data_IF_661115077074
#
_entry.id   IF_661115077074
#
_cell.length_a   1.000
_cell.length_b   1.000
_cell.length_c   1.000
_cell.angle_alpha   90.00
_cell.angle_beta   90.00
_cell.angle_gamma   90.00
#
_symmetry.space_group_name_H-M   'P 1'
#
loop_
_entity.id
_entity.type
_entity.pdbx_description
1 polymer ?
#
# COMPACT_ATOMS: atom_id res chain seq x y z
N UNK A 1 4.18 -8.24 1.12
CA UNK A 1 3.78 -7.19 2.15
C UNK A 1 4.04 -5.90 1.15
N UNK A 2 4.07 -5.06 3.00
CA UNK A 2 3.88 -3.98 2.21
C UNK A 2 5.65 -3.47 1.61
N UNK A 3 6.39 -3.66 2.56
CA UNK A 3 7.63 -3.39 2.00
C UNK A 3 8.11 -4.07 0.78
N UNK A 4 7.44 -4.65 0.26
CA UNK A 4 7.91 -5.40 -0.81
C UNK A 4 7.54 -4.86 -2.03
N UNK A 5 5.67 -4.13 -1.98
CA UNK A 5 5.26 -3.20 -2.68
C UNK A 5 6.03 -2.05 -3.19
N UNK A 6 6.72 -1.38 -1.90
CA UNK A 6 7.33 -0.24 -1.57
C UNK A 6 8.88 0.08 -2.28
N UNK A 7 9.37 -1.87 -2.53
CA UNK A 7 10.73 -1.75 -2.75
C UNK A 7 10.36 -2.11 -4.30
N UNK A 8 9.29 -2.44 -4.48
CA UNK A 8 9.51 -3.35 -6.40
C UNK A 8 9.04 -2.18 -7.45
N UNK A 9 7.82 -0.71 -6.88
CA UNK A 9 7.43 0.29 -7.26
C UNK A 9 8.30 1.59 -7.04
N UNK A 10 8.86 1.51 -5.76
CA UNK A 10 10.21 2.92 -5.54
C UNK A 10 8.91 3.97 -5.23
N UNK A 11 8.16 3.53 -4.30
CA UNK A 11 6.85 4.52 -3.67
C UNK A 11 7.07 4.62 -2.97
N UNK A 12 6.61 6.08 -1.99
CA UNK A 12 6.86 6.67 -0.97
C UNK A 12 6.19 5.61 0.45
N UNK A 13 6.69 5.40 1.37
CA UNK A 13 5.18 4.46 2.06
C UNK A 13 4.21 5.12 2.49
N UNK A 14 4.97 6.40 2.72
CA UNK A 14 4.05 7.46 3.68
C UNK A 14 2.75 7.68 2.79
N UNK A 15 2.83 7.91 1.56
CA UNK A 15 2.16 8.13 0.17
C UNK A 15 0.76 6.73 0.77
N UNK A 16 1.23 5.64 0.47
CA UNK A 16 0.93 4.81 0.59
C UNK A 16 -0.23 4.44 1.50
N UNK A 17 0.30 4.64 3.17
CA UNK A 17 -0.83 4.69 3.73
C UNK A 17 -1.10 6.08 3.90
N UNK A 18 -0.98 6.85 3.32
CA UNK A 18 -1.84 7.75 3.48
C UNK A 18 -3.10 7.70 2.22
N UNK A 19 -3.01 7.23 1.68
CA UNK A 19 -4.15 6.83 0.01
C UNK A 19 -5.04 6.11 0.36
N UNK A 20 -4.23 5.58 1.70
CA UNK A 20 -5.89 4.19 2.19
C UNK A 20 -5.54 3.94 3.35
N UNK A 21 -5.37 5.09 4.02
CA UNK A 21 -5.81 5.29 5.51
C UNK A 21 -5.01 4.39 6.27
N UNK A 22 -3.91 3.93 5.94
CA UNK A 22 -3.60 2.58 6.87
C UNK A 22 -2.69 3.35 8.23
N UNK A 23 -3.06 2.55 9.04
CA UNK A 23 -2.09 3.24 10.53
C UNK A 23 -1.61 3.13 10.44
N UNK A 24 -0.06 4.44 10.91
CA UNK A 24 0.96 4.67 10.71
C UNK A 24 1.82 3.36 11.45
N UNK A 25 1.41 3.09 12.42
CA UNK A 25 1.78 2.45 13.46
C UNK A 25 1.93 0.37 12.85
N UNK A 26 1.50 0.92 11.16
CA UNK A 26 1.58 -1.02 10.57
C UNK A 26 2.22 -1.25 10.49
N UNK A 27 3.21 -2.20 10.94
CA UNK A 27 4.29 -2.77 10.20
C UNK A 27 4.35 -3.34 8.74
N UNK A 28 5.45 -2.67 7.93
CA UNK A 28 5.52 -2.72 6.92
C UNK A 28 5.50 -4.30 6.42
N UNK A 29 5.88 -5.32 7.41
CA UNK A 29 6.43 -6.27 7.22
C UNK A 29 4.68 -7.19 6.71
N UNK A 30 3.96 -6.01 7.21
CA UNK A 30 2.38 -6.48 7.15
C UNK A 30 2.10 -7.38 5.54
N UNK A 31 1.20 -8.83 5.89
CA UNK A 31 0.92 -9.06 4.70
C UNK A 31 0.03 -8.43 3.77
N UNK A 32 -0.26 -8.25 2.93
CA UNK A 32 -1.37 -7.27 1.72
C UNK A 32 -2.87 -7.78 2.08
N UNK A 33 -2.81 -9.14 2.24
CA UNK A 33 -4.65 -9.35 2.39
C UNK A 33 -4.64 -8.93 3.95
N UNK A 34 -4.12 -8.85 5.12
CA UNK A 34 -4.08 -8.66 6.26
C UNK A 34 -4.57 -6.79 6.12
N UNK A 35 -3.99 -6.48 5.11
CA UNK A 35 -4.47 -5.02 5.26
C UNK A 35 -6.00 -4.41 4.75
N UNK A 36 -6.58 -5.97 3.88
CA UNK A 36 -7.78 -5.56 3.85
C UNK A 36 -8.64 -5.75 5.51
N UNK A 37 -8.21 -6.20 6.24
CA UNK A 37 -8.95 -6.16 7.45
C UNK A 37 -8.68 -5.06 8.17
N UNK A 38 -7.33 -5.17 8.06
CA UNK A 38 -6.95 -3.40 9.03
C UNK A 38 -7.62 -2.27 8.77
N UNK A 39 -7.40 -1.82 7.01
CA UNK A 39 -7.69 -0.74 6.59
C UNK A 39 -8.98 -1.17 5.28
N UNK A 40 -10.25 -0.78 6.00
CA UNK A 40 -11.28 -0.97 4.78
C UNK A 40 -11.56 -0.01 3.55
N UNK A 41 -10.64 0.36 3.11
CA UNK A 41 -10.44 1.06 1.84
C UNK A 41 -9.41 0.45 1.24
N UNK A 42 -8.85 -0.67 2.00
CA UNK A 42 -7.47 -0.96 1.11
C UNK A 42 -8.28 -2.09 0.39
N UNK A 43 -8.20 -2.22 -0.82
CA UNK A 43 -7.89 -3.68 -1.55
C UNK A 43 -6.78 -3.87 -2.84
N UNK A 44 -6.39 -5.16 -2.99
CA UNK A 44 -5.70 -5.44 -4.02
C UNK A 44 -5.73 -4.42 -5.57
N UNK A 45 -7.45 -4.39 -5.59
CA UNK A 45 -7.87 -3.83 -7.25
C UNK A 45 -7.62 -2.54 -6.95
N UNK A 46 -7.57 -1.83 -5.87
CA UNK A 46 -7.19 -0.49 -5.72
C UNK A 46 -6.01 0.20 -5.61
N UNK A 47 -5.09 -0.54 -5.26
CA UNK A 47 -3.76 -1.14 -4.98
C UNK A 47 -3.11 -1.14 -6.28
N UNK A 48 -3.57 -1.58 -7.16
CA UNK A 48 -2.81 -1.95 -8.26
C UNK A 48 -3.45 -0.73 -9.30
N UNK A 49 -4.41 -0.09 -9.17
CA UNK A 49 -4.91 1.49 -10.13
C UNK A 49 -4.18 2.36 -9.22
N UNK A 50 -3.99 1.94 -7.94
CA UNK A 50 -2.97 3.39 -7.58
C UNK A 50 -1.71 3.49 -8.45
N UNK A 51 -1.02 2.19 -8.02
CA UNK A 51 0.39 2.06 -8.67
C UNK A 51 0.31 2.27 -9.82
N UNK A 52 -0.77 1.91 -10.81
CA UNK A 52 -0.53 2.62 -12.22
C UNK A 52 -0.55 3.80 -12.27
N UNK A 53 -1.02 4.67 -11.29
CA UNK A 53 -0.62 6.16 -11.12
C UNK A 53 0.73 6.74 -11.03
N UNK A 54 1.43 6.11 -10.13
CA UNK A 54 2.53 6.31 -9.61
C UNK A 54 3.77 5.78 -10.77
N UNK A 55 3.64 5.00 -11.86
CA UNK A 55 4.43 4.03 -12.69
C UNK A 55 5.14 5.89 -13.42
N UNK A 56 5.80 6.09 -13.19
CA UNK A 56 6.46 7.85 -13.93
C UNK A 56 7.12 7.05 -14.75
N UNK A 57 6.77 7.34 -16.12
CA UNK A 57 8.07 6.90 -17.21
C UNK A 57 9.23 7.13 -16.81
#
# INVERSE_FOLDING_TARGET
SIQAVVDAYQIDQTALYARFDIPAETPPSTALKDLETLAPDFSVTALREWLATQDAP
#
